data_IF_096539119599
#
_entry.id   IF_096539119599
#
_cell.length_a   1.000
_cell.length_b   1.000
_cell.length_c   1.000
_cell.angle_alpha   90.00
_cell.angle_beta   90.00
_cell.angle_gamma   90.00
#
_symmetry.space_group_name_H-M   'P 1'
#
loop_
_entity.id
_entity.type
_entity.pdbx_description
1 polymer ?
#
# COMPACT_ATOMS: atom_id res chain seq x y z
N UNK A 1 3.84 4.51 -16.34
CA UNK A 1 2.51 4.15 -15.80
C UNK A 1 2.64 2.94 -15.06
N UNK A 2 1.86 3.89 -13.75
CA UNK A 2 1.58 2.82 -12.73
C UNK A 2 -0.10 2.35 -12.85
N UNK A 3 -1.01 1.47 -12.07
CA UNK A 3 -2.08 0.92 -12.29
C UNK A 3 -2.32 -0.04 -10.84
N UNK A 4 -3.68 0.37 -10.90
CA UNK A 4 -4.27 -0.66 -10.03
C UNK A 4 -5.50 -1.33 -10.23
N UNK A 5 -5.49 -2.69 -10.11
CA UNK A 5 -6.68 -3.17 -10.11
C UNK A 5 -7.58 -3.86 -9.19
N UNK A 6 -8.84 -4.12 -9.71
CA UNK A 6 -9.90 -4.95 -9.05
C UNK A 6 -10.79 -5.78 -9.88
N UNK A 7 -11.02 -6.64 -9.49
CA UNK A 7 -11.96 -7.42 -10.33
C UNK A 7 -12.99 -7.72 -9.81
N UNK A 8 -14.33 -7.67 -10.55
CA UNK A 8 -15.82 -8.38 -8.99
C UNK A 8 -17.01 -8.70 -10.35
N UNK A 9 -17.84 -9.61 -9.87
CA UNK A 9 -19.15 -10.18 -10.95
C UNK A 9 -20.66 -9.09 -10.44
N UNK A 10 -20.54 -8.78 -11.44
CA UNK A 10 -22.47 -8.26 -11.22
C UNK A 10 -23.32 -9.14 -12.19
N UNK A 11 -24.35 -9.57 -11.77
CA UNK A 11 -25.27 -10.22 -12.77
C UNK A 11 -24.82 -11.16 -13.76
N UNK A 12 -24.34 -12.04 -13.45
CA UNK A 12 -23.28 -13.24 -14.51
C UNK A 12 -22.27 -12.50 -15.50
N UNK A 13 -21.69 -11.05 -14.93
CA UNK A 13 -20.71 -10.82 -16.43
C UNK A 13 -19.57 -10.06 -14.60
N UNK A 14 -18.43 -10.10 -15.19
CA UNK A 14 -17.20 -10.13 -15.23
C UNK A 14 -16.87 -9.03 -15.17
N UNK A 15 -16.25 -7.50 -14.61
CA UNK A 15 -16.01 -6.68 -14.49
C UNK A 15 -14.20 -6.04 -13.98
N UNK A 16 -13.34 -5.66 -14.69
CA UNK A 16 -12.12 -5.60 -14.42
C UNK A 16 -11.28 -3.62 -14.04
N UNK A 17 -11.50 -3.64 -13.22
CA UNK A 17 -11.37 -1.89 -12.86
C UNK A 17 -9.86 -1.62 -12.71
N UNK A 18 -9.36 -0.95 -14.07
CA UNK A 18 -7.86 -0.30 -13.92
C UNK A 18 -7.71 1.10 -12.93
N UNK A 19 -7.00 1.61 -12.77
CA UNK A 19 -7.19 2.85 -11.91
C UNK A 19 -5.87 3.09 -11.46
N UNK A 20 -5.71 4.35 -11.50
CA UNK A 20 -4.81 5.05 -10.50
C UNK A 20 -5.38 6.77 -10.52
N UNK A 21 -4.93 7.59 -9.61
CA UNK A 21 -5.26 8.85 -9.00
C UNK A 21 -5.74 9.60 -10.29
N UNK A 22 -4.93 9.51 -11.58
CA UNK A 22 -5.52 10.24 -12.64
C UNK A 22 -6.83 9.33 -14.02
N UNK A 23 -6.86 8.36 -13.49
CA UNK A 23 -7.77 7.61 -14.52
C UNK A 23 -8.37 6.59 -14.01
N UNK A 24 -9.76 6.28 -14.54
CA UNK A 24 -10.48 4.81 -13.91
C UNK A 24 -10.71 4.57 -15.64
N UNK A 25 -10.95 2.72 -15.58
CA UNK A 25 -11.21 2.18 -16.95
C UNK A 25 -11.81 0.81 -15.99
N UNK A 26 -13.20 1.11 -16.55
CA UNK A 26 -13.49 -0.45 -16.24
C UNK A 26 -14.01 -1.02 -17.90
N UNK A 27 -13.25 -2.66 -17.84
CA UNK A 27 -13.72 -2.95 -19.02
C UNK A 27 -14.58 -4.51 -18.43
N UNK A 28 -15.99 -4.79 -18.89
CA UNK A 28 -16.43 -5.66 -19.00
C UNK A 28 -15.38 -7.40 -19.82
N UNK A 29 -15.19 -7.98 -19.18
CA UNK A 29 -13.96 -9.37 -19.74
C UNK A 29 -14.79 -10.98 -18.98
N UNK A 30 -16.31 -10.33 -19.37
CA UNK A 30 -16.94 -11.60 -19.21
C UNK A 30 -16.28 -13.33 -20.33
N UNK A 31 -16.04 -12.64 -21.46
CA UNK A 31 -14.76 -13.35 -22.33
C UNK A 31 -14.01 -12.09 -22.30
N UNK A 32 -12.79 -12.81 -21.21
CA UNK A 32 -11.54 -12.01 -21.63
C UNK A 32 -10.91 -12.03 -23.12
N UNK A 33 -11.07 -12.82 -23.63
CA UNK A 33 -10.45 -12.53 -25.12
C UNK A 33 -11.13 -11.39 -25.91
N UNK A 34 -12.44 -10.82 -25.24
CA UNK A 34 -13.13 -9.83 -26.02
C UNK A 34 -13.44 -8.96 -25.46
N UNK A 35 -12.43 -8.76 -24.23
CA UNK A 35 -13.25 -7.63 -23.09
C UNK A 35 -13.43 -6.32 -24.10
N UNK A 36 -14.04 -5.44 -23.52
CA UNK A 36 -14.83 -4.12 -24.13
C UNK A 36 -14.89 -3.57 -22.89
N UNK A 37 -14.03 -1.98 -23.14
CA UNK A 37 -14.46 -0.84 -22.18
C UNK A 37 -15.93 -0.41 -22.36
N UNK A 38 -16.15 -0.42 -20.97
CA UNK A 38 -17.54 0.00 -20.54
C UNK A 38 -17.66 1.47 -19.96
N UNK A 39 -16.37 1.60 -19.54
CA UNK A 39 -16.60 3.07 -18.43
C UNK A 39 -15.17 3.52 -18.54
N UNK A 40 -14.77 4.83 -18.96
CA UNK A 40 -13.52 5.45 -19.18
C UNK A 40 -13.80 6.77 -18.35
N UNK A 41 -12.71 7.02 -17.81
CA UNK A 41 -12.20 8.99 -17.01
C UNK A 41 -10.75 9.41 -17.24
N UNK A 42 -10.42 10.41 -17.05
CA UNK A 42 -9.47 10.60 -17.40
C UNK A 42 -8.32 10.55 -18.73
N UNK A 43 -6.90 10.52 -18.62
CA UNK A 43 -6.05 10.72 -19.05
C UNK A 43 -6.01 8.63 -19.57
N UNK A 44 -5.91 8.56 -21.30
CA UNK A 44 -5.48 7.44 -21.83
C UNK A 44 -4.08 7.12 -22.10
N UNK A 45 -3.52 6.37 -21.58
CA UNK A 45 -1.95 5.88 -21.51
C UNK A 45 -1.45 5.16 -22.95
N UNK A 46 -0.93 5.95 -23.78
CA UNK A 46 0.04 5.70 -24.61
C UNK A 46 1.67 5.45 -24.87
N UNK A 47 2.07 4.79 -25.70
CA UNK A 47 3.44 4.96 -25.77
C UNK A 47 4.57 6.32 -25.10
N UNK A 48 4.15 7.01 -25.28
CA UNK A 48 4.02 8.71 -24.78
C UNK A 48 3.64 8.96 -23.38
N UNK A 49 3.34 8.24 -22.77
CA UNK A 49 1.99 8.51 -21.41
C UNK A 49 0.98 8.68 -21.38
N UNK A 50 0.45 9.26 -20.18
CA UNK A 50 -0.78 9.81 -20.28
C UNK A 50 -1.17 10.38 -21.46
N UNK A 51 -2.54 10.89 -22.07
CA UNK A 51 -2.75 11.46 -22.88
C UNK A 51 -3.39 12.59 -22.03
N UNK A 52 -3.65 13.01 -20.56
CA UNK A 52 -3.65 14.48 -19.65
C UNK A 52 -2.70 14.22 -18.82
N UNK A 53 -2.38 15.59 -18.42
CA UNK A 53 -1.74 15.92 -17.55
C UNK A 53 -2.26 15.79 -15.97
N UNK A 54 -1.79 14.93 -14.61
CA UNK A 54 -2.28 15.38 -13.56
C UNK A 54 -0.98 16.10 -12.72
N UNK A 55 -1.68 17.36 -12.16
CA UNK A 55 -0.82 18.09 -11.27
C UNK A 55 -1.27 17.90 -9.54
N UNK A 56 -0.47 17.45 -8.79
CA UNK A 56 -0.64 16.81 -7.69
C UNK A 56 -1.36 17.68 -7.21
N UNK A 57 -0.47 19.20 -7.31
CA UNK A 57 -0.68 20.23 -6.51
C UNK A 57 -1.86 20.89 -6.49
N UNK A 58 -3.15 20.54 -7.43
CA UNK A 58 -4.46 20.71 -7.48
C UNK A 58 -5.40 20.39 -7.97
N UNK A 59 -5.17 18.51 -6.87
CA UNK A 59 -5.82 17.65 -7.22
C UNK A 59 -6.53 17.27 -5.76
N UNK A 60 -8.09 18.11 -5.79
CA UNK A 60 -8.67 17.45 -4.19
C UNK A 60 -9.67 16.56 -4.28
N UNK A 61 -9.59 15.72 -5.06
CA UNK A 61 -10.19 14.18 -5.37
C UNK A 61 -9.82 13.35 -6.17
N UNK A 62 -9.54 12.03 -5.89
CA UNK A 62 -9.48 11.34 -7.11
C UNK A 62 -9.40 9.56 -6.25
N UNK A 63 -9.45 8.58 -7.24
CA UNK A 63 -9.44 7.10 -6.80
C UNK A 63 -8.34 6.82 -6.80
N UNK A 64 -8.20 6.71 -5.61
CA UNK A 64 -6.63 6.19 -4.88
C UNK A 64 -6.73 4.50 -4.27
N UNK A 65 -5.89 4.10 -3.63
CA UNK A 65 -5.34 2.56 -3.86
C UNK A 65 -6.99 1.71 -3.19
N UNK A 66 -7.42 0.60 -3.84
CA UNK A 66 -8.88 0.38 -3.49
C UNK A 66 -8.66 -1.10 -3.66
N UNK A 67 -9.69 -1.64 -2.76
CA UNK A 67 -10.19 -2.87 -2.53
C UNK A 67 -11.53 -2.94 -2.15
N UNK A 68 -12.03 -4.24 -3.53
CA UNK A 68 -13.61 -4.04 -3.72
C UNK A 68 -13.92 -5.60 -2.50
N UNK A 69 -15.06 -5.86 -1.51
CA UNK A 69 -15.42 -7.11 -0.98
C UNK A 69 -16.54 -7.31 -0.94
N UNK A 70 -17.20 -8.45 -0.47
CA UNK A 70 -18.23 -8.61 -0.59
C UNK A 70 -18.45 -8.14 1.11
N UNK A 71 -19.91 -7.49 1.22
CA UNK A 71 -20.51 -6.69 2.63
C UNK A 71 -21.69 -8.09 3.13
N UNK A 72 -21.56 -9.10 3.97
CA UNK A 72 -22.78 -9.76 4.12
C UNK A 72 -23.95 -8.95 4.70
N UNK A 73 -23.42 -8.10 5.82
CA UNK A 73 -24.00 -6.97 6.00
C UNK A 73 -25.29 -6.48 5.57
N UNK A 74 -24.57 -5.49 4.16
CA UNK A 74 -25.46 -4.69 3.37
C UNK A 74 -25.70 -5.97 2.31
N UNK A 75 -25.54 -7.07 1.53
CA UNK A 75 -26.02 -7.83 1.11
C UNK A 75 -25.08 -7.20 -0.48
N UNK A 76 -24.32 -6.84 -0.61
CA UNK A 76 -23.34 -5.62 -1.79
C UNK A 76 -21.78 -6.05 -1.57
N UNK A 77 -21.16 -5.75 -2.66
CA UNK A 77 -20.50 -5.21 -2.70
C UNK A 77 -19.94 -3.52 -2.48
N UNK A 78 -18.76 -3.55 -1.21
CA UNK A 78 -17.99 -2.68 -0.78
C UNK A 78 -16.97 -2.61 -1.18
N UNK A 79 -16.49 -1.02 -1.66
CA UNK A 79 -15.53 -0.68 -1.98
C UNK A 79 -14.82 -0.06 -0.81
N UNK A 80 -13.72 0.21 -0.81
CA UNK A 80 -12.82 0.89 0.36
C UNK A 80 -11.96 1.64 -0.55
N UNK A 81 -11.76 3.16 -0.42
CA UNK A 81 -10.63 3.30 -1.51
C UNK A 81 -9.56 5.10 -0.86
N UNK A 82 -8.72 4.43 -0.74
CA UNK A 82 -7.32 5.07 -0.40
C UNK A 82 -6.76 6.45 -0.59
N UNK A 83 -6.71 7.52 0.26
CA UNK A 83 -6.30 8.85 -0.07
C UNK A 83 -5.14 9.13 0.87
N UNK A 84 -4.24 9.88 0.15
CA UNK A 84 -2.79 10.03 0.83
C UNK A 84 -2.32 11.15 0.70
N UNK A 85 -1.30 11.81 1.46
CA UNK A 85 -0.40 12.94 0.51
C UNK A 85 0.69 12.57 -0.72
N UNK A 86 0.26 13.76 -1.68
CA UNK A 86 0.66 13.91 -2.86
C UNK A 86 2.16 13.22 -3.23
N UNK A 87 2.50 11.76 -3.02
CA UNK A 87 4.00 10.90 -3.18
C UNK A 87 4.87 11.55 -4.31
N UNK A 88 3.84 11.56 -5.39
CA UNK A 88 4.77 12.09 -6.76
C UNK A 88 4.55 13.66 -7.47
N UNK A 89 5.34 14.01 -7.77
CA UNK A 89 5.52 15.25 -8.35
C UNK A 89 5.12 16.58 -7.74
N UNK A 90 4.87 16.50 -6.59
CA UNK A 90 4.94 17.46 -5.21
C UNK A 90 5.87 18.09 -4.94
N UNK A 91 6.75 17.23 -4.26
CA UNK A 91 7.76 17.60 -3.69
C UNK A 91 9.21 16.42 -4.06
N UNK A 92 10.55 16.91 -4.04
CA UNK A 92 11.61 16.10 -4.95
C UNK A 92 12.67 15.84 -3.96
N UNK A 93 12.92 16.82 -3.13
CA UNK A 93 13.63 17.00 -1.74
C UNK A 93 13.36 18.20 -0.47
N UNK A 94 13.12 17.36 0.35
CA UNK A 94 12.33 17.97 1.26
C UNK A 94 13.22 18.58 1.87
N UNK A 95 14.67 18.44 1.74
CA UNK A 95 14.96 19.39 2.65
C UNK A 95 15.78 20.64 2.18
N UNK A 96 15.04 20.76 0.83
CA UNK A 96 15.68 22.19 -0.08
C UNK A 96 14.61 22.51 -0.18
N UNK A 97 13.23 22.29 0.16
CA UNK A 97 11.47 22.46 -0.56
C UNK A 97 11.04 22.84 1.09
N UNK A 98 11.05 23.42 1.92
CA UNK A 98 10.12 24.19 2.93
C UNK A 98 8.38 24.31 2.62
N UNK A 99 8.20 24.83 1.22
CA UNK A 99 7.29 25.35 1.05
C UNK A 99 6.10 24.17 0.49
N UNK A 100 7.26 23.26 -0.05
CA UNK A 100 6.49 21.86 -0.79
C UNK A 100 6.40 20.90 0.31
N UNK A 101 7.03 21.20 1.50
CA UNK A 101 6.61 20.39 2.51
C UNK A 101 5.38 21.09 3.58
N UNK A 102 5.65 22.07 3.43
CA UNK A 102 4.18 23.12 4.22
C UNK A 102 2.72 22.53 3.19
N UNK A 103 2.69 22.40 1.94
CA UNK A 103 2.14 21.87 0.83
C UNK A 103 1.69 20.45 1.51
N UNK A 104 2.22 19.65 1.53
CA UNK A 104 1.93 18.17 1.99
C UNK A 104 0.94 18.14 3.18
N UNK A 105 1.64 19.26 3.98
CA UNK A 105 0.85 19.13 5.51
C UNK A 105 -0.35 19.73 5.42
N UNK A 106 -0.08 20.30 5.01
CA UNK A 106 -2.05 21.43 4.50
C UNK A 106 -2.37 20.66 3.22
N UNK A 107 -2.21 19.54 2.65
CA UNK A 107 -2.77 18.91 1.70
C UNK A 107 -4.53 19.19 1.36
N UNK A 108 -4.38 19.37 0.25
CA UNK A 108 -5.54 19.85 -0.48
C UNK A 108 -6.40 18.64 -1.13
N UNK A 109 -6.28 17.59 -0.65
CA UNK A 109 -7.30 16.61 -0.50
C UNK A 109 -7.46 15.67 0.64
N UNK A 110 -8.49 14.70 0.55
CA UNK A 110 -8.20 13.58 1.71
C UNK A 110 -6.92 12.91 2.20
N UNK A 111 -6.70 12.72 3.61
CA UNK A 111 -5.47 11.97 4.40
C UNK A 111 -6.17 11.05 5.09
N UNK A 112 -6.82 9.83 4.48
CA UNK A 112 -7.55 8.63 5.03
C UNK A 112 -8.57 8.02 3.94
N UNK A 113 -9.45 7.31 3.89
CA UNK A 113 -10.36 6.72 3.10
C UNK A 113 -11.85 6.82 2.86
N UNK A 114 -12.04 6.41 1.82
CA UNK A 114 -13.91 6.62 1.34
C UNK A 114 -14.33 5.23 0.96
N UNK A 115 -15.49 5.49 1.75
CA UNK A 115 -16.39 3.63 1.48
C UNK A 115 -17.32 3.92 1.11
N UNK A 116 -17.34 3.09 -0.43
CA UNK A 116 -18.55 3.16 -1.26
C UNK A 116 -19.50 1.64 -0.82
N UNK A 117 -20.88 1.87 -1.01
CA UNK A 117 -21.46 0.50 -1.93
C UNK A 117 -22.28 1.01 -3.33
N UNK A 118 -21.54 -0.52 -3.57
CA UNK A 118 -22.05 -0.78 -5.17
C UNK A 118 -23.01 -1.51 -5.53
N UNK A 119 -24.19 -0.05 -6.26
CA UNK A 119 -25.35 -0.93 -6.50
C UNK A 119 -24.93 -1.66 -8.32
N UNK A 120 -24.02 -1.26 -8.50
CA UNK A 120 -23.57 -1.82 -9.61
C UNK A 120 -21.96 -1.44 -10.09
N UNK A 121 -21.68 -2.16 -11.42
CA UNK A 121 -20.23 -1.77 -11.53
C UNK A 121 -20.27 -0.71 -12.07
N UNK A 122 -20.50 0.12 -12.54
CA UNK A 122 -19.84 1.70 -13.07
C UNK A 122 -20.33 2.84 -12.01
N UNK A 123 -19.07 3.76 -11.92
CA UNK A 123 -19.43 4.55 -10.59
C UNK A 123 -20.78 5.54 -10.66
N UNK A 124 -21.84 6.05 -11.86
CA UNK A 124 -22.51 6.03 -11.42
C UNK A 124 -23.56 5.33 -10.13
N UNK A 125 -23.36 4.12 -10.04
CA UNK A 125 -24.35 3.24 -9.31
C UNK A 125 -23.42 2.84 -8.14
N UNK A 126 -22.22 4.02 -7.68
CA UNK A 126 -21.94 3.41 -6.71
C UNK A 126 -22.26 4.68 -5.61
N UNK A 127 -22.60 4.22 -4.42
CA UNK A 127 -22.99 5.34 -3.42
C UNK A 127 -22.13 5.75 -2.13
N UNK A 128 -21.37 7.01 -2.55
CA UNK A 128 -20.79 7.21 -0.93
C UNK A 128 -21.37 6.47 0.64
N UNK A 129 -20.61 6.09 0.83
CA UNK A 129 -21.16 5.66 2.66
C UNK A 129 -20.46 6.47 3.64
N UNK A 130 -19.11 6.57 3.57
CA UNK A 130 -18.04 7.30 4.73
C UNK A 130 -16.89 7.53 4.00
N UNK A 131 -16.18 8.56 5.01
CA UNK A 131 -15.54 9.77 4.63
C UNK A 131 -14.68 9.38 5.50
N UNK A 132 -13.52 9.22 6.14
CA UNK A 132 -12.67 9.05 6.99
C UNK A 132 -11.03 9.89 7.40
N UNK A 133 -10.87 10.50 7.85
CA UNK A 133 -9.49 10.87 7.94
C UNK A 133 -9.06 10.09 8.78
N UNK A 134 -7.53 9.55 8.32
CA UNK A 134 -6.84 8.68 9.45
C UNK A 134 -5.91 9.19 10.45
N UNK A 135 -6.62 10.74 10.59
CA UNK A 135 -6.04 11.13 11.65
C UNK A 135 -6.80 10.67 12.52
N UNK A 136 -6.33 10.43 13.96
CA UNK A 136 -6.76 9.45 14.92
C UNK A 136 -7.31 10.44 15.93
N UNK A 137 -6.42 11.77 16.25
CA UNK A 137 -6.37 12.34 17.12
C UNK A 137 -7.25 13.70 16.64
N UNK A 138 -7.51 14.33 15.30
CA UNK A 138 -8.19 14.95 15.05
C UNK A 138 -9.45 14.15 13.64
N UNK A 139 -10.56 13.04 14.62
CA UNK A 139 -10.83 12.79 13.46
C UNK A 139 -12.11 13.88 12.65
N UNK A 140 -12.18 14.91 12.89
CA UNK A 140 -13.29 15.92 12.25
C UNK A 140 -12.38 16.99 11.39
N UNK A 141 -10.86 16.52 11.38
CA UNK A 141 -10.15 17.71 10.67
C UNK A 141 -10.53 17.67 9.14
N UNK A 142 -10.76 18.92 8.59
CA UNK A 142 -11.39 19.32 7.29
C UNK A 142 -9.94 19.20 6.29
N UNK A 143 -10.30 18.84 5.57
CA UNK A 143 -8.97 18.68 3.89
C UNK A 143 -8.27 19.85 3.78
N UNK A 144 -6.67 20.13 4.24
CA UNK A 144 -5.67 20.80 4.58
C UNK A 144 -5.36 21.04 6.04
N UNK A 145 -6.32 20.33 7.10
CA UNK A 145 -5.86 20.65 8.43
C UNK A 145 -5.63 19.08 8.97
N UNK A 146 -6.24 18.22 8.46
CA UNK A 146 -5.60 16.65 8.34
C UNK A 146 -3.58 16.16 9.05
N UNK A 147 -3.73 15.50 9.80
CA UNK A 147 -2.07 15.66 10.18
C UNK A 147 -1.84 14.10 9.62
N UNK A 148 -0.33 13.29 9.60
CA UNK A 148 -0.47 12.24 9.07
C UNK A 148 0.11 12.15 7.51
N UNK A 149 -0.15 11.02 7.08
CA UNK A 149 -0.40 10.32 5.97
C UNK A 149 -1.01 10.22 4.75
N UNK A 150 -2.09 10.30 5.64
CA UNK A 150 -3.63 9.57 4.97
C UNK A 150 -3.44 7.84 4.72
N UNK A 151 -4.18 7.27 3.94
CA UNK A 151 -3.87 5.69 4.09
C UNK A 151 -3.55 5.83 2.52
N UNK A 152 -2.15 4.78 2.70
CA UNK A 152 -1.54 4.46 1.54
C UNK A 152 -1.98 3.02 1.12
N UNK A 153 -1.96 3.26 -0.68
CA UNK A 153 -2.00 1.94 -1.46
C UNK A 153 -3.17 1.28 -1.33
N UNK A 154 -3.89 -0.30 -1.25
CA UNK A 154 -5.19 -0.94 -1.23
C UNK A 154 -5.06 -1.16 0.59
N UNK A 155 -6.33 -0.96 1.25
CA UNK A 155 -6.73 -1.69 2.20
C UNK A 155 -6.51 -3.05 2.43
N UNK A 156 -6.58 -3.54 3.38
CA UNK A 156 -6.69 -5.10 3.97
C UNK A 156 -8.06 -5.05 4.32
N UNK A 157 -8.84 -5.59 2.99
CA UNK A 157 -10.37 -6.06 3.66
C UNK A 157 -11.24 -6.93 3.16
N UNK A 158 -11.50 -7.75 3.96
CA UNK A 158 -12.50 -9.05 3.13
C UNK A 158 -13.84 -8.67 3.36
N UNK A 159 -14.70 -7.78 3.32
CA UNK A 159 -16.10 -7.48 4.07
C UNK A 159 -16.70 -7.47 4.89
N UNK A 160 -15.86 -7.89 5.92
CA UNK A 160 -15.93 -8.53 7.33
C UNK A 160 -16.05 -6.98 7.92
N UNK A 161 -15.91 -7.76 9.36
CA UNK A 161 -15.83 -6.03 10.39
C UNK A 161 -14.45 -5.47 10.74
N UNK A 162 -13.24 -5.69 10.13
CA UNK A 162 -12.20 -5.05 10.44
C UNK A 162 -11.73 -5.13 9.11
N UNK A 163 -10.80 -3.90 9.40
CA UNK A 163 -10.03 -3.35 7.74
C UNK A 163 -8.65 -3.08 8.81
N UNK A 164 -7.76 -3.14 7.71
CA UNK A 164 -6.27 -2.67 7.56
C UNK A 164 -5.71 -1.96 6.87
N UNK A 165 -4.97 -0.74 6.93
CA UNK A 165 -5.05 0.23 6.19
C UNK A 165 -3.21 0.92 6.89
N UNK A 166 -2.19 1.08 5.71
CA UNK A 166 -1.33 1.41 6.13
C UNK A 166 -1.17 3.16 6.22
N UNK A 167 -0.82 3.83 7.27
CA UNK A 167 -1.08 5.09 7.59
C UNK A 167 0.11 5.31 8.85
N UNK A 168 0.41 6.72 8.95
CA UNK A 168 0.89 7.78 10.00
C UNK A 168 0.12 8.37 10.39
N UNK A 169 -0.50 8.64 11.91
CA UNK A 169 -1.46 8.78 12.17
C UNK A 169 -1.35 10.36 12.49
N UNK A 170 -0.30 10.57 12.37
CA UNK A 170 -0.48 12.21 13.28
C UNK A 170 1.64 12.65 12.43
N UNK A 171 2.02 13.74 12.78
CA UNK A 171 3.36 14.61 12.04
C UNK A 171 4.44 13.78 12.78
N UNK A 172 4.13 13.22 14.19
CA UNK A 172 5.09 12.53 14.68
C UNK A 172 5.85 11.39 14.27
N UNK A 173 5.29 10.93 13.25
CA UNK A 173 5.75 9.70 12.43
C UNK A 173 6.68 10.02 11.21
N UNK A 174 7.73 10.73 11.67
CA UNK A 174 8.55 11.43 10.69
C UNK A 174 10.05 10.81 10.95
N UNK A 175 10.94 9.92 11.43
CA UNK A 175 11.54 9.21 11.38
C UNK A 175 11.66 8.68 9.73
N UNK A 176 12.31 9.25 8.93
CA UNK A 176 12.53 8.82 7.56
C UNK A 176 13.38 9.72 6.76
N UNK A 177 14.54 9.52 6.21
CA UNK A 177 15.05 10.33 5.31
C UNK A 177 14.77 10.50 3.90
N UNK A 178 13.41 9.65 3.77
CA UNK A 178 13.65 9.26 2.12
C UNK A 178 13.22 10.91 1.22
N UNK A 179 13.78 11.54 0.20
CA UNK A 179 13.55 12.55 -0.27
C UNK A 179 12.33 13.45 -0.53
N UNK A 180 11.37 12.56 -1.10
CA UNK A 180 10.13 13.48 -1.89
C UNK A 180 8.73 12.51 -0.82
N UNK A 181 9.06 12.45 0.55
CA UNK A 181 8.22 11.48 1.10
C UNK A 181 8.76 12.13 2.68
N UNK A 182 7.33 12.46 3.27
CA UNK A 182 7.22 13.00 4.77
C UNK A 182 7.29 12.12 5.75
N UNK A 183 6.49 10.73 6.16
CA UNK A 183 6.28 10.20 7.08
C UNK A 183 6.74 8.65 7.06
N UNK A 184 6.56 8.28 8.29
CA UNK A 184 6.68 6.78 8.63
C UNK A 184 5.78 6.28 8.60
N UNK A 185 4.72 5.49 8.12
CA UNK A 185 3.56 5.24 8.13
C UNK A 185 3.90 3.47 9.08
N UNK A 186 2.72 3.62 9.55
CA UNK A 186 2.29 2.36 10.69
C UNK A 186 1.20 1.76 9.72
N UNK A 187 0.51 0.88 11.03
CA UNK A 187 -0.85 0.43 10.67
C UNK A 187 -1.79 0.94 11.26
N UNK A 188 -2.90 0.70 10.75
CA UNK A 188 -4.13 1.52 11.44
C UNK A 188 -5.24 0.23 11.38
N UNK A 189 -5.78 -0.32 12.58
CA UNK A 189 -7.37 -1.26 12.65
C UNK A 189 -8.28 -0.16 12.63
N UNK A 190 -9.34 -0.75 11.76
CA UNK A 190 -10.84 0.20 11.94
C UNK A 190 -11.86 -1.26 11.72
N UNK A 191 -12.53 -0.46 12.65
CA UNK A 191 -13.84 -1.66 12.85
C UNK A 191 -14.92 -1.11 11.64
N UNK A 192 -15.46 -2.00 10.72
CA UNK A 192 -16.09 -1.75 9.43
C UNK A 192 -17.45 -2.64 9.95
N UNK A 193 -17.82 -3.28 10.83
CA UNK A 193 -19.39 -3.55 11.07
C UNK A 193 -20.26 -2.86 10.68
N UNK A 194 -19.99 -1.33 10.41
CA UNK A 194 -20.91 -0.66 9.84
C UNK A 194 -20.08 0.57 9.07
N UNK A 195 -20.12 -0.10 7.49
CA UNK A 195 -19.57 0.38 6.36
C UNK A 195 -19.75 1.97 6.47
N UNK A 196 -21.02 2.37 6.58
CA UNK A 196 -21.19 3.55 6.96
C UNK A 196 -20.81 4.57 7.76
N UNK A 197 -20.25 3.94 9.07
CA UNK A 197 -19.70 4.40 10.13
C UNK A 197 -18.69 3.63 10.48
N UNK A 198 -17.45 3.38 9.67
CA UNK A 198 -16.03 3.18 9.86
C UNK A 198 -15.59 3.32 11.83
N UNK A 199 -15.65 3.00 12.46
CA UNK A 199 -14.49 3.80 13.91
C UNK A 199 -13.23 2.78 13.79
N UNK A 200 -11.98 4.06 14.36
CA UNK A 200 -11.03 3.88 14.48
C UNK A 200 -10.60 2.21 15.91
N UNK A 201 -9.65 2.00 15.68
CA UNK A 201 -9.51 0.28 16.92
C UNK A 201 -7.66 0.66 17.31
N UNK A 202 -7.60 0.53 16.52
CA UNK A 202 -5.74 1.10 16.89
C UNK A 202 -4.92 1.17 15.99
N UNK A 203 -3.58 1.78 16.23
CA UNK A 203 -2.40 2.32 15.43
C UNK A 203 -1.50 1.00 16.22
N UNK A 204 -0.64 0.65 14.96
CA UNK A 204 0.42 0.09 15.25
C UNK A 204 1.70 0.85 14.46
N UNK A 205 2.86 0.74 15.58
CA UNK A 205 4.24 0.98 15.12
C UNK A 205 5.16 0.07 15.42
N UNK A 206 6.12 0.35 14.75
CA UNK A 206 7.11 -0.73 14.72
C UNK A 206 8.65 0.22 15.31
N UNK A 207 9.56 -0.47 16.17
CA UNK A 207 10.46 0.56 16.17
C UNK A 207 11.38 1.54 15.50
N UNK A 208 11.33 2.72 15.69
CA UNK A 208 12.24 3.97 14.53
C UNK A 208 11.42 4.32 13.75
N UNK A 209 9.77 5.01 13.91
CA UNK A 209 9.40 5.59 13.36
C UNK A 209 8.82 7.25 13.81
N UNK A 210 8.82 7.25 15.32
CA UNK A 210 8.28 8.59 15.89
C UNK A 210 9.29 9.16 16.72
N UNK A 211 9.28 10.54 16.02
CA UNK A 211 10.34 11.51 16.21
C UNK A 211 9.74 12.38 17.81
N UNK A 212 10.90 12.60 18.48
CA UNK A 212 9.97 12.73 20.20
C UNK A 212 10.29 11.71 21.23
N UNK A 213 10.45 10.52 20.18
CA UNK A 213 10.53 9.32 21.13
C UNK A 213 11.56 8.94 21.40
N UNK A 214 12.50 8.81 22.40
CA UNK A 214 13.85 8.32 22.59
C UNK A 214 14.30 6.97 22.28
N UNK A 215 13.33 5.82 22.68
CA UNK A 215 13.58 4.45 21.86
C UNK A 215 13.25 4.27 20.29
N UNK A 216 12.53 5.06 19.75
CA UNK A 216 12.28 5.37 18.58
C UNK A 216 13.53 5.69 17.72
N UNK A 217 13.62 6.93 18.66
CA UNK A 217 14.97 8.08 17.63
C UNK A 217 16.47 6.64 17.31
N UNK A 218 16.68 6.76 19.16
CA UNK A 218 17.46 5.48 19.12
C UNK A 218 18.01 4.49 18.06
N UNK A 219 16.55 3.35 18.45
CA UNK A 219 16.55 2.77 17.24
C UNK A 219 16.48 2.97 15.63
N UNK A 220 16.06 3.89 15.45
CA UNK A 220 16.57 4.59 13.92
C UNK A 220 17.80 4.98 13.89
N UNK A 221 18.31 5.50 14.94
CA UNK A 221 20.31 5.92 14.51
C UNK A 221 20.82 4.42 14.70
N UNK A 222 20.33 3.10 15.35
CA UNK A 222 21.07 2.34 15.19
C UNK A 222 20.51 1.54 13.99
N UNK A 223 19.75 2.16 12.96
CA UNK A 223 19.57 1.29 11.77
C UNK A 223 20.43 1.62 10.52
N UNK A 224 21.24 0.48 10.18
CA UNK A 224 21.86 1.05 9.06
C UNK A 224 21.51 1.63 8.15
N UNK A 225 20.59 1.87 7.60
CA UNK A 225 20.06 2.45 6.31
C UNK A 225 19.80 4.02 7.19
N UNK A 226 20.13 4.88 7.72
CA UNK A 226 20.02 6.12 8.86
C UNK A 226 21.06 6.77 7.93
N UNK A 227 20.82 7.99 7.57
CA UNK A 227 21.97 9.05 6.84
C UNK A 227 22.06 8.51 5.44
N UNK A 228 21.02 7.57 5.46
CA UNK A 228 21.29 7.38 3.85
C UNK A 228 20.27 7.76 2.30
N UNK A 229 19.91 8.74 3.16
CA UNK A 229 18.46 9.48 2.44
C UNK A 229 18.01 8.88 1.41
N UNK A 230 17.93 7.19 1.49
CA UNK A 230 17.65 6.75 -0.02
C UNK A 230 16.52 5.55 -0.05
N UNK A 231 16.66 5.24 1.13
CA UNK A 231 15.52 3.99 1.80
C UNK A 231 14.58 4.67 2.20
N UNK A 232 12.94 4.03 1.78
CA UNK A 232 12.00 4.01 2.41
C UNK A 232 11.72 3.71 3.56
N UNK A 233 11.49 4.50 4.47
CA UNK A 233 11.18 3.85 5.83
C UNK A 233 9.54 4.02 6.58
N UNK A 234 9.06 2.47 7.02
CA UNK A 234 7.56 2.56 7.59
C UNK A 234 6.89 2.02 5.83
N UNK A 235 5.65 1.45 6.19
CA UNK A 235 4.83 0.77 5.59
C UNK A 235 4.11 1.47 4.01
N UNK A 236 4.14 0.66 3.41
CA UNK A 236 3.41 1.31 2.01
C UNK A 236 1.92 0.55 1.62
N UNK A 237 2.16 -0.68 1.97
CA UNK A 237 0.82 -1.65 2.00
C UNK A 237 0.45 -2.50 3.60
N UNK A 238 -1.32 -2.59 4.09
CA UNK A 238 -1.37 -2.84 5.09
C UNK A 238 -0.92 -4.32 6.05
N UNK A 239 -0.79 -4.57 6.76
CA UNK A 239 -0.40 -5.85 7.42
C UNK A 239 -1.53 -6.99 7.00
N UNK A 240 -1.33 -7.85 5.98
CA UNK A 240 -1.34 -9.16 4.84
C UNK A 240 -1.75 -10.28 6.07
N UNK A 241 -3.21 -10.52 5.71
CA UNK A 241 -3.45 -11.90 6.40
C UNK A 241 -3.59 -13.42 5.67
N UNK A 242 -3.36 -14.61 6.11
CA UNK A 242 -3.66 -15.44 5.19
C UNK A 242 -5.03 -15.90 5.81
N UNK A 243 -5.61 -15.58 6.69
CA UNK A 243 -6.85 -15.88 6.90
C UNK A 243 -7.42 -14.57 7.47
N UNK A 244 -8.37 -14.14 7.03
CA UNK A 244 -9.50 -13.22 7.58
C UNK A 244 -9.43 -12.91 9.04
N UNK A 245 -9.44 -11.90 10.40
CA UNK A 245 -9.76 -11.97 11.33
C UNK A 245 -11.19 -13.36 11.74
N UNK A 246 -11.98 -12.34 10.89
CA UNK A 246 -13.53 -12.51 11.16
C UNK A 246 -13.55 -14.29 10.39
N UNK A 247 -12.92 -15.26 10.15
CA UNK A 247 -12.43 -16.21 10.01
C UNK A 247 -11.50 -17.32 10.94
N UNK A 248 -11.50 -16.24 12.10
CA UNK A 248 -10.57 -16.94 13.32
C UNK A 248 -8.63 -16.72 12.75
N UNK A 249 -8.36 -15.95 12.52
CA UNK A 249 -7.26 -15.61 11.36
C UNK A 249 -6.71 -14.66 12.90
N UNK A 250 -4.91 -14.81 13.17
CA UNK A 250 -4.47 -14.52 14.01
C UNK A 250 -3.16 -13.85 14.02
N UNK A 251 -2.46 -14.38 12.83
CA UNK A 251 -1.48 -14.07 12.80
C UNK A 251 -1.41 -13.22 11.28
N UNK A 252 -0.72 -12.31 11.12
CA UNK A 252 -0.59 -11.10 9.97
C UNK A 252 1.01 -10.71 10.08
N UNK A 253 1.54 -9.96 8.30
CA UNK A 253 2.45 -9.80 8.18
C UNK A 253 2.84 -8.55 7.21
N UNK A 254 3.60 -7.79 7.59
CA UNK A 254 3.94 -6.63 7.26
C UNK A 254 4.63 -6.12 7.03
N UNK A 255 5.13 -5.66 5.61
CA UNK A 255 6.32 -4.98 5.10
C UNK A 255 6.39 -3.55 5.67
N UNK A 256 7.81 -3.02 6.39
CA UNK A 256 8.06 -1.75 7.08
C UNK A 256 9.15 -0.74 6.11
N UNK A 257 9.33 -1.19 4.97
CA UNK A 257 10.74 -0.57 4.08
C UNK A 257 12.06 -0.91 4.50
N UNK A 258 12.72 -0.45 4.76
CA UNK A 258 14.03 -0.09 5.25
C UNK A 258 14.21 -0.41 7.08
N UNK A 259 12.90 -0.31 7.58
CA UNK A 259 12.54 -0.93 9.41
C UNK A 259 12.78 -2.34 9.19
N UNK A 260 12.36 -3.12 8.29
CA UNK A 260 12.34 -4.75 8.16
C UNK A 260 10.98 -5.39 7.70
N UNK A 261 10.93 -6.49 8.12
CA UNK A 261 9.36 -7.27 7.57
C UNK A 261 9.43 -7.89 9.12
N UNK A 262 7.56 -8.01 9.54
CA UNK A 262 7.64 -7.96 10.63
C UNK A 262 5.99 -9.42 10.89
N UNK A 263 6.12 -9.67 11.67
CA UNK A 263 5.01 -10.32 12.00
C UNK A 263 4.07 -10.13 13.28
N UNK A 264 3.03 -10.10 12.88
CA UNK A 264 2.47 -9.73 14.47
C UNK A 264 0.77 -10.35 14.51
N UNK A 265 0.75 -10.81 15.67
CA UNK A 265 -0.41 -11.32 16.56
C UNK A 265 -1.87 -9.93 16.44
N UNK A 266 -2.47 -10.72 16.06
CA UNK A 266 -4.01 -9.85 15.62
C UNK A 266 -4.96 -10.45 16.48
N UNK A 267 -5.08 -11.48 17.40
CA UNK A 267 -6.15 -11.89 18.08
C UNK A 267 -6.93 -10.77 19.04
N UNK A 268 -6.30 -9.91 18.94
CA UNK A 268 -7.02 -8.48 19.73
C UNK A 268 -6.80 -7.60 18.64
N UNK A 269 -7.76 -7.26 18.04
CA UNK A 269 -6.98 -6.12 17.29
C UNK A 269 -7.20 -4.69 17.48
N UNK A 270 -8.01 -4.37 19.03
CA UNK A 270 -7.89 -3.37 19.35
C UNK A 270 -6.19 -3.23 20.57
N UNK A 271 -5.15 -4.66 20.60
CA UNK A 271 -4.12 -4.72 20.99
C UNK A 271 -3.34 -5.00 20.18
N UNK A 272 -3.15 -5.12 18.67
CA UNK A 272 -2.04 -6.10 18.41
C UNK A 272 -0.59 -6.14 18.75
N UNK A 273 0.12 -7.39 18.89
CA UNK A 273 1.51 -7.34 19.47
C UNK A 273 2.45 -8.09 17.80
N UNK A 274 3.80 -7.16 17.74
CA UNK A 274 4.88 -7.49 17.32
C UNK A 274 5.30 -8.81 17.87
N UNK A 275 5.33 -9.96 17.06
CA UNK A 275 5.59 -11.29 17.20
C UNK A 275 7.54 -11.97 17.21
N UNK A 276 7.50 -11.05 15.32
CA UNK A 276 9.16 -11.13 15.26
C UNK A 276 9.81 -10.25 14.19
N UNK A 277 10.65 -10.16 14.21
CA UNK A 277 11.26 -9.18 12.61
C UNK A 277 12.35 -10.40 12.27
N UNK A 278 12.65 -10.03 10.57
CA UNK A 278 13.41 -9.99 10.10
C UNK A 278 13.92 -8.96 8.85
N UNK A 279 15.78 -8.22 8.79
CA UNK A 279 15.71 -7.23 7.91
C UNK A 279 17.01 -8.21 7.47
N UNK A 280 17.20 -7.51 6.30
CA UNK A 280 18.30 -7.49 4.93
C UNK A 280 19.39 -6.47 5.24
N UNK A 281 20.90 -7.14 4.49
CA UNK A 281 22.09 -5.83 4.24
C UNK A 281 21.31 -5.06 3.99
N UNK A 282 21.51 -3.10 3.98
CA UNK A 282 20.96 -2.50 3.26
C UNK A 282 21.20 -2.45 1.87
N UNK A 283 20.27 -2.15 0.79
CA UNK A 283 19.35 -1.84 -0.32
C UNK A 283 19.50 -1.01 -0.90
N UNK A 284 20.60 0.07 -1.16
CA UNK A 284 20.02 1.77 -1.19
C UNK A 284 19.22 1.65 -2.25
N UNK A 285 18.52 3.21 -2.20
CA UNK A 285 17.39 3.37 -3.10
C UNK A 285 16.19 2.66 -2.78
N UNK A 286 15.06 3.15 -3.27
CA UNK A 286 13.59 2.53 -2.82
C UNK A 286 13.39 1.70 -1.86
N UNK A 287 12.17 0.87 -1.86
CA UNK A 287 11.68 0.52 -0.64
C UNK A 287 12.24 -0.80 -0.28
N UNK A 288 12.83 -1.38 0.58
CA UNK A 288 13.70 -2.85 0.46
C UNK A 288 12.61 -3.95 0.70
N UNK A 289 11.51 -3.51 1.88
CA UNK A 289 9.98 -4.53 2.07
C UNK A 289 8.86 -4.23 1.81
N UNK A 290 8.44 -3.62 0.36
CA UNK A 290 7.29 -3.01 0.04
C UNK A 290 6.09 -4.09 0.14
N UNK A 291 6.06 -5.30 0.06
CA UNK A 291 4.33 -6.04 0.40
C UNK A 291 4.97 -7.61 1.25
N UNK A 292 4.01 -7.94 1.59
CA UNK A 292 4.00 -10.16 2.12
C UNK A 292 3.35 -10.17 1.45
N UNK A 293 3.38 -11.58 0.82
CA UNK A 293 2.67 -12.59 -0.14
C UNK A 293 2.59 -13.87 0.97
N UNK A 294 1.47 -13.95 1.66
CA UNK A 294 0.95 -14.72 2.88
C UNK A 294 0.08 -15.57 2.02
N UNK A 295 -0.42 -16.27 0.72
CA UNK A 295 -0.30 -17.34 -0.30
C UNK A 295 0.10 -19.12 0.41
N UNK A 296 1.03 -19.22 0.24
CA UNK A 296 1.77 -20.29 0.92
C UNK A 296 1.73 -20.46 2.34
N UNK A 297 1.58 -19.29 3.20
CA UNK A 297 1.67 -19.82 4.72
C UNK A 297 0.62 -20.77 5.32
N UNK A 298 0.05 -21.03 4.96
CA UNK A 298 -0.76 -21.79 5.78
C UNK A 298 -0.65 -22.97 5.61
N UNK A 299 -0.04 -23.18 3.78
CA UNK A 299 0.55 -24.60 2.96
C UNK A 299 1.91 -24.94 3.86
N UNK A 300 2.78 -23.83 4.41
CA UNK A 300 4.21 -24.04 4.50
C UNK A 300 4.71 -23.46 5.52
N UNK A 301 4.18 -23.03 6.23
CA UNK A 301 4.76 -21.36 6.90
C UNK A 301 5.67 -20.42 6.46
N UNK A 302 5.77 -20.29 4.84
CA UNK A 302 7.00 -19.54 4.04
C UNK A 302 6.20 -18.52 3.80
N UNK A 303 6.25 -17.40 3.76
CA UNK A 303 5.46 -15.86 3.50
C UNK A 303 6.93 -15.62 2.56
N UNK A 304 6.63 -14.74 1.36
CA UNK A 304 7.18 -14.24 0.15
C UNK A 304 7.28 -12.32 0.67
N UNK A 305 8.63 -12.11 0.45
CA UNK A 305 8.54 -10.57 0.57
C UNK A 305 9.36 -9.95 -0.06
N UNK A 306 9.20 -8.69 -0.89
CA UNK A 306 10.12 -8.07 -1.79
C UNK A 306 10.27 -6.87 -1.34
N UNK A 307 11.72 -6.20 -2.17
CA UNK A 307 11.53 -4.60 -2.11
C UNK A 307 10.75 -4.12 -3.22
N UNK A 308 10.91 -2.62 -3.75
CA UNK A 308 10.16 -1.97 -4.57
C UNK A 308 11.23 -1.73 -5.47
N UNK A 309 12.27 -1.48 -6.54
CA UNK A 309 12.55 -0.70 -7.42
C UNK A 309 11.59 0.61 -7.90
N UNK A 310 12.56 1.90 -7.49
CA UNK A 310 11.99 3.01 -7.47
C UNK A 310 12.09 3.64 -8.85
N UNK A 311 13.85 3.65 -9.14
CA UNK A 311 14.69 4.36 -9.89
C UNK A 311 14.27 3.49 -11.17
N UNK A 312 14.37 4.39 -12.56
CA UNK A 312 14.62 3.51 -13.87
C UNK A 312 15.91 3.36 -13.75
N UNK A 313 16.03 2.26 -15.25
CA UNK A 313 16.92 1.96 -16.03
C UNK A 313 18.48 1.31 -15.45
N UNK A 314 18.22 0.81 -13.98
CA UNK A 314 18.86 0.29 -13.28
C UNK A 314 19.74 1.70 -12.28
N UNK A 315 18.98 2.62 -12.37
CA UNK A 315 20.09 3.50 -11.39
C UNK A 315 19.88 3.37 -9.82
N UNK A 316 19.22 1.55 -9.76
CA UNK A 316 19.53 1.48 -8.13
C UNK A 316 19.60 -0.22 -8.38
N UNK A 317 20.35 -0.56 -6.71
CA UNK A 317 20.66 -2.33 -6.95
C UNK A 317 19.07 -2.76 -7.26
N UNK A 318 19.46 -3.81 -7.71
CA UNK A 318 18.35 -4.92 -7.73
C UNK A 318 17.78 -5.53 -6.62
N UNK A 319 16.05 -5.30 -6.45
CA UNK A 319 15.78 -5.86 -4.98
C UNK A 319 15.35 -7.43 -5.39
N UNK A 320 15.82 -8.43 -4.12
CA UNK A 320 15.35 -9.56 -4.19
C UNK A 320 13.74 -9.97 -3.93
N UNK A 321 13.47 -11.27 -4.35
CA UNK A 321 12.26 -12.03 -3.64
C UNK A 321 12.91 -12.92 -2.82
N UNK A 322 12.75 -11.84 -1.55
CA UNK A 322 12.71 -13.23 -0.20
C UNK A 322 12.07 -14.06 0.06
N UNK A 323 11.92 -15.66 0.71
CA UNK A 323 11.56 -16.67 0.95
C UNK A 323 11.84 -16.78 3.31
N UNK A 324 11.01 -16.14 3.50
CA UNK A 324 10.98 -16.09 5.06
C UNK A 324 10.19 -17.23 5.25
N UNK A 325 10.88 -17.58 6.53
CA UNK A 325 10.79 -18.86 7.09
C UNK A 325 9.84 -18.35 8.18
N UNK A 326 8.70 -18.28 8.46
CA UNK A 326 7.40 -17.78 9.90
C UNK A 326 6.80 -19.19 9.89
N UNK A 327 7.54 -20.05 10.13
CA UNK A 327 6.78 -21.45 10.86
C UNK A 327 7.03 -20.98 12.46
N UNK A 328 7.59 -20.46 13.28
CA UNK A 328 7.59 -19.62 14.24
C UNK A 328 7.75 -17.88 13.89
N UNK A 329 6.23 -17.71 13.99
CA UNK A 329 6.26 -16.53 13.77
C UNK A 329 7.56 -15.00 14.83
N UNK A 330 7.98 -15.51 15.95
CA UNK A 330 8.64 -14.85 16.72
C UNK A 330 9.89 -15.01 16.36
N UNK A 331 10.68 -15.76 15.73
CA UNK A 331 11.93 -16.04 14.98
C UNK A 331 11.80 -16.28 13.42
N UNK A 332 11.27 -15.32 12.89
CA UNK A 332 11.62 -15.10 11.49
C UNK A 332 12.95 -14.70 11.04
N UNK A 333 13.17 -15.48 9.82
CA UNK A 333 13.98 -15.65 9.15
C UNK A 333 14.22 -15.72 7.74
N UNK A 334 15.19 -15.25 6.88
CA UNK A 334 15.43 -15.45 5.27
C UNK A 334 16.08 -16.67 5.07
N UNK A 335 14.90 -18.02 4.62
CA UNK A 335 15.50 -19.33 4.29
C UNK A 335 16.61 -19.07 2.68
N UNK A 336 15.43 -18.88 1.84
CA UNK A 336 16.29 -18.58 0.22
C UNK A 336 15.58 -16.88 -0.40
N UNK A 337 15.94 -16.75 -1.80
CA UNK A 337 15.49 -15.75 -2.63
C UNK A 337 15.12 -16.43 -3.98
N UNK A 338 14.35 -15.98 -4.51
CA UNK A 338 13.79 -16.85 -5.57
C UNK A 338 15.31 -16.29 -6.52
N UNK A 339 14.82 -17.19 -7.60
CA UNK A 339 16.11 -17.18 -8.99
C UNK A 339 15.61 -15.54 -9.23
N UNK A 340 16.85 -14.93 -10.26
CA UNK A 340 16.49 -13.85 -11.18
C UNK A 340 16.22 -14.56 -12.41
N UNK A 341 15.31 -14.12 -12.69
CA UNK A 341 15.34 -14.27 -14.42
C UNK A 341 16.24 -14.56 -15.28
N UNK A 342 16.45 -15.55 -15.83
CA UNK A 342 17.75 -15.37 -16.56
C UNK A 342 17.40 -15.27 -18.11
N UNK A 343 18.20 -14.84 -19.17
CA UNK A 343 18.24 -14.19 -20.39
C UNK A 343 17.94 -15.31 -21.33
N UNK A 344 17.03 -15.20 -22.02
CA UNK A 344 16.48 -16.26 -23.06
C UNK A 344 17.97 -16.39 -24.32
N UNK A 345 18.29 -17.42 -24.43
CA UNK A 345 19.52 -17.60 -25.48
C UNK A 345 18.80 -16.35 -27.00
N UNK A 346 19.73 -16.22 -27.78
CA UNK A 346 19.78 -15.19 -28.43
C UNK A 346 19.06 -13.52 -28.46
N UNK A 347 18.87 -13.61 -27.15
CA UNK A 347 18.03 -12.57 -26.86
C UNK A 347 19.28 -11.43 -26.84
N UNK A 348 19.06 -9.87 -27.68
CA UNK A 348 20.00 -8.91 -28.08
C UNK A 348 20.32 -8.09 -26.92
N UNK A 349 19.94 -8.62 -25.61
CA UNK A 349 20.33 -7.65 -24.27
C UNK A 349 21.22 -8.70 -23.53
N UNK A 350 22.23 -8.71 -22.64
CA UNK A 350 22.46 -9.58 -21.49
C UNK A 350 21.98 -9.30 -19.89
N UNK A 351 21.17 -8.33 -20.10
CA UNK A 351 20.23 -8.42 -18.96
C UNK A 351 18.61 -7.56 -18.61
N UNK A 352 18.04 -7.68 -18.18
CA UNK A 352 17.14 -6.95 -18.08
C UNK A 352 16.60 -5.97 -17.88
N UNK A 353 17.76 -5.38 -17.39
CA UNK A 353 18.16 -3.83 -16.99
C UNK A 353 18.22 -2.89 -18.59
N UNK A 354 18.75 -3.50 -19.32
CA UNK A 354 19.10 -2.91 -20.69
C UNK A 354 17.80 -2.77 -21.36
N UNK A 355 16.71 -3.41 -20.92
CA UNK A 355 15.55 -2.90 -21.21
C UNK A 355 14.84 -1.52 -21.09
N UNK A 356 15.38 -0.72 -20.30
CA UNK A 356 15.19 0.21 -19.72
C UNK A 356 13.74 0.19 -19.06
N UNK A 357 13.21 1.66 -17.93
CA UNK A 357 12.16 1.16 -17.03
C UNK A 357 12.89 0.77 -15.99
N UNK A 358 11.77 0.35 -14.63
CA UNK A 358 11.88 -0.41 -13.58
C UNK A 358 12.22 -1.78 -13.75
N UNK A 359 13.40 -2.40 -13.17
CA UNK A 359 13.71 -3.63 -13.16
C UNK A 359 13.80 -4.16 -11.76
N UNK A 360 13.21 -5.23 -11.58
CA UNK A 360 12.82 -6.25 -9.90
C UNK A 360 11.53 -6.52 -9.75
N UNK A 361 11.08 -6.86 -8.93
CA UNK A 361 10.20 -7.20 -8.31
C UNK A 361 8.65 -5.87 -8.02
N UNK A 362 7.85 -6.39 -7.86
CA UNK A 362 6.83 -5.09 -7.23
C UNK A 362 5.67 -6.07 -7.17
N UNK A 363 5.51 -5.94 -5.59
CA UNK A 363 4.28 -6.36 -4.90
C UNK A 363 3.26 -7.93 -5.21
N UNK A 364 4.20 -9.06 -5.17
CA UNK A 364 3.60 -10.09 -5.16
C UNK A 364 2.91 -10.41 -4.77
N UNK A 365 1.58 -10.54 -5.10
CA UNK A 365 0.14 -10.61 -4.55
C UNK A 365 -0.59 -9.23 -3.49
N UNK A 366 -0.18 -8.55 -3.90
CA UNK A 366 -0.81 -7.25 -3.15
C UNK A 366 -2.34 -7.13 -4.09
N UNK A 367 -3.01 -7.89 -4.85
CA UNK A 367 -4.29 -7.64 -5.34
C UNK A 367 -5.46 -8.69 -4.32
N UNK A 368 -6.19 -7.79 -4.27
CA UNK A 368 -7.89 -7.90 -3.48
C UNK A 368 -7.49 -9.11 -4.00
N UNK A 369 -7.37 -10.76 -3.09
CA UNK A 369 -7.52 -12.02 -4.04
C UNK A 369 -8.86 -12.20 -4.07
N UNK A 370 -9.47 -12.39 -5.45
CA UNK A 370 -10.61 -12.99 -6.20
C UNK A 370 -9.83 -14.92 -5.63
N UNK A 371 -10.17 -15.20 -4.63
CA UNK A 371 -10.59 -16.95 -3.84
C UNK A 371 -11.68 -17.04 -4.17
#
# INVERSE_FOLDING_TARGET
FHARNNIIDFEGKRYLYIHDRDYLRIMDVTDPAHGKVVYSQGGVWGPKGSSEKYDPNTVQDYLGGATIAWSKKLGKPVMVASYEIGRYGLMQEKMEQPDKVAAQRHYNSLKGFKVFVMDGPLPSQWRLLATRTTDTQHPDAPVGQQQGSGSLDAPEYYGGKYMIVASAPDDSYALTEYPNYLYSPGYQVWDMSDPANPTFVSQVAVPGQILGNAEHEQTYLMNPRAGNRTSWMGARNPIFLPKSLEAGGKIGFGAMGGLGFYAFDLSNPARPKMLGNVNTPPSYAGTEFDNADVSQYERTGYVFTNGYPMNRDCYEPYKDIFVVDARDPARLKVAAKLPRPEIPPGAPFTSFCQRGGNFGPKRANAIGQPG
#
